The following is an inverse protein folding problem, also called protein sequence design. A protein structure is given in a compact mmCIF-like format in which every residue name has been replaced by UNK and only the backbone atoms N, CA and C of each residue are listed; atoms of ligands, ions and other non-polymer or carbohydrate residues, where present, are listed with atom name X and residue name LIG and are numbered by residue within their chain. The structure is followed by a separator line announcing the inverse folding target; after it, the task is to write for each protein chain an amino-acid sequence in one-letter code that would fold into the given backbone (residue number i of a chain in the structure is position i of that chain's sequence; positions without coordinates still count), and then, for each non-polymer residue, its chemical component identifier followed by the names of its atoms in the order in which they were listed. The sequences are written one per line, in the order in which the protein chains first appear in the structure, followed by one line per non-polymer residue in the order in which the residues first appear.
data_IF_564489787052
#
_entry.id   IF_564489787052
#
_cell.length_a   1.000
_cell.length_b   1.000
_cell.length_c   1.000
_cell.angle_alpha   90.00
_cell.angle_beta   90.00
_cell.angle_gamma   90.00
#
_symmetry.space_group_name_H-M   'P 1'
#
loop_
_entity.id
_entity.type
_entity.pdbx_description
1 polymer ?
#
# COMPACT_ATOMS: atom_id res chain seq x y z
N UNK A 1 -16.34 62.26 -14.23
CA UNK A 1 -15.26 61.58 -13.58
C UNK A 1 -16.56 59.68 -13.27
N UNK A 2 -16.32 59.22 -14.29
CA UNK A 2 -15.60 58.65 -15.78
C UNK A 2 -14.94 57.57 -15.12
N UNK A 3 -15.36 55.96 -14.89
CA UNK A 3 -14.60 55.35 -15.41
C UNK A 3 -15.07 53.91 -15.67
N UNK A 4 -15.01 53.48 -17.27
CA UNK A 4 -14.82 52.34 -18.06
C UNK A 4 -14.32 51.11 -17.43
N UNK A 5 -14.79 49.71 -17.25
CA UNK A 5 -14.10 48.70 -16.91
C UNK A 5 -14.64 47.97 -18.13
N UNK A 6 -13.55 47.82 -19.47
CA UNK A 6 -13.68 46.84 -20.47
C UNK A 6 -13.43 45.61 -19.62
N UNK A 7 -13.83 45.01 -19.93
CA UNK A 7 -13.99 42.90 -19.63
C UNK A 7 -13.18 42.54 -21.26
N UNK A 8 -11.73 41.87 -21.00
CA UNK A 8 -10.78 41.42 -22.34
C UNK A 8 -11.61 40.16 -22.34
N UNK A 9 -12.18 40.16 -23.48
CA UNK A 9 -12.63 38.99 -23.95
C UNK A 9 -11.91 37.57 -23.98
N UNK A 10 -10.50 38.33 -24.48
CA UNK A 10 -9.61 37.44 -25.28
C UNK A 10 -8.54 35.94 -24.12
N UNK A 11 -9.12 36.09 -22.90
CA UNK A 11 -8.41 35.27 -21.95
C UNK A 11 -9.06 33.57 -21.34
N UNK A 12 -10.36 33.79 -21.95
CA UNK A 12 -10.93 32.32 -21.45
C UNK A 12 -10.96 31.40 -22.98
N UNK A 13 -10.22 31.70 -24.49
CA UNK A 13 -9.97 31.00 -25.53
C UNK A 13 -8.92 30.56 -25.43
N UNK A 14 -7.92 30.86 -24.72
CA UNK A 14 -6.28 30.39 -24.54
C UNK A 14 -5.89 29.38 -23.85
N UNK A 15 -6.75 29.48 -22.61
CA UNK A 15 -6.53 28.61 -21.66
C UNK A 15 -7.14 27.32 -22.02
N UNK A 16 -8.10 26.92 -22.86
CA UNK A 16 -8.64 25.61 -23.13
C UNK A 16 -7.80 24.90 -24.25
N UNK A 17 -7.32 25.52 -25.23
CA UNK A 17 -6.23 25.00 -26.00
C UNK A 17 -4.63 24.53 -25.12
N UNK A 18 -4.00 25.36 -24.42
CA UNK A 18 -3.55 24.55 -23.42
C UNK A 18 -4.07 22.95 -22.68
N UNK A 19 -4.52 23.47 -22.16
CA UNK A 19 -5.37 21.91 -21.59
C UNK A 19 -5.71 20.94 -22.32
N UNK A 20 -5.85 21.35 -23.38
CA UNK A 20 -6.38 19.95 -24.47
C UNK A 20 -4.76 19.10 -25.03
N UNK A 21 -3.69 20.46 -24.86
CA UNK A 21 -2.71 19.78 -25.60
C UNK A 21 -1.97 19.14 -24.06
N UNK A 22 -2.19 19.71 -23.16
CA UNK A 22 -1.20 19.09 -22.10
C UNK A 22 -2.08 17.09 -21.64
N UNK A 23 -3.52 17.16 -21.84
CA UNK A 23 -4.06 15.88 -22.12
C UNK A 23 -3.40 15.15 -23.24
N UNK A 24 -2.91 15.24 -23.97
CA UNK A 24 -2.39 14.57 -25.36
C UNK A 24 -1.31 14.48 -25.15
N UNK A 25 -0.22 14.84 -24.13
CA UNK A 25 0.60 14.07 -24.06
C UNK A 25 1.15 13.30 -23.15
N UNK A 26 0.42 13.23 -21.91
CA UNK A 26 -0.01 11.65 -21.01
C UNK A 26 0.01 10.39 -21.25
N UNK A 27 0.00 10.02 -22.72
CA UNK A 27 -0.12 8.59 -23.04
C UNK A 27 0.81 8.19 -24.29
N UNK A 28 1.93 8.71 -24.56
CA UNK A 28 3.05 8.44 -24.86
C UNK A 28 4.09 7.86 -23.97
N UNK A 29 3.81 7.08 -23.45
CA UNK A 29 4.92 6.03 -22.36
C UNK A 29 4.38 4.58 -22.34
N UNK A 30 3.83 3.23 -22.98
CA UNK A 30 3.79 2.52 -22.86
C UNK A 30 4.55 1.55 -24.18
N UNK A 31 5.49 1.50 -23.79
CA UNK A 31 6.61 0.50 -24.58
C UNK A 31 6.45 -0.64 -23.91
N UNK A 32 6.17 -1.88 -23.45
CA UNK A 32 6.49 -3.24 -24.62
C UNK A 32 7.69 -4.02 -23.95
N UNK A 33 6.69 -4.50 -22.69
CA UNK A 33 7.82 -5.97 -22.98
C UNK A 33 6.78 -7.29 -23.57
N UNK A 34 8.00 -7.71 -23.91
CA UNK A 34 6.95 -9.17 -25.08
C UNK A 34 6.69 -10.26 -24.12
N UNK A 35 5.50 -10.28 -24.43
CA UNK A 35 5.33 -12.15 -24.13
C UNK A 35 4.94 -12.93 -25.51
N UNK A 36 6.37 -13.69 -25.31
CA UNK A 36 6.28 -14.50 -26.65
C UNK A 36 5.30 -15.21 -26.79
N UNK A 37 3.80 -15.36 -26.95
CA UNK A 37 2.95 -16.77 -27.40
C UNK A 37 3.73 -17.41 -28.03
N UNK A 38 4.33 -18.78 -27.83
CA UNK A 38 4.61 -19.85 -28.71
C UNK A 38 3.22 -20.49 -28.38
N UNK A 39 2.41 -20.93 -29.62
CA UNK A 39 1.40 -21.76 -30.01
C UNK A 39 2.32 -23.27 -29.41
N UNK A 40 1.42 -24.02 -29.52
CA UNK A 40 1.34 -25.38 -29.47
C UNK A 40 0.22 -26.16 -29.63
N UNK A 41 -0.33 -26.36 -31.03
CA UNK A 41 -1.34 -26.79 -31.32
C UNK A 41 -1.08 -28.65 -31.27
N UNK A 42 -1.66 -29.44 -30.23
CA UNK A 42 -1.18 -31.39 -30.50
C UNK A 42 -2.11 -31.53 -29.96
N UNK A 43 -3.58 -32.08 -30.88
CA UNK A 43 -4.54 -33.33 -30.42
C UNK A 43 -3.78 -34.75 -30.62
N UNK A 44 -4.04 -35.11 -29.75
CA UNK A 44 -4.30 -36.42 -29.85
C UNK A 44 -4.70 -37.30 -28.19
N UNK A 45 -5.92 -37.95 -28.49
CA UNK A 45 -6.44 -38.78 -27.54
C UNK A 45 -5.65 -39.81 -26.89
N UNK A 46 -5.34 -39.97 -25.44
CA UNK A 46 -5.34 -41.47 -24.88
C UNK A 46 -5.56 -41.10 -23.46
N UNK A 47 -5.96 -41.55 -22.79
CA UNK A 47 -6.65 -41.59 -21.26
C UNK A 47 -5.49 -42.33 -20.72
N UNK A 48 -4.58 -41.93 -20.34
CA UNK A 48 -3.11 -42.28 -19.08
C UNK A 48 -3.51 -41.57 -17.87
N UNK A 49 -3.75 -42.41 -17.01
CA UNK A 49 -3.71 -42.47 -15.44
C UNK A 49 -2.76 -41.59 -15.03
N UNK A 50 -3.37 -40.78 -13.65
CA UNK A 50 -3.00 -39.79 -12.97
C UNK A 50 -1.66 -40.24 -12.70
N UNK A 51 -0.29 -39.99 -12.89
CA UNK A 51 0.87 -39.71 -12.71
C UNK A 51 1.13 -38.16 -12.20
N UNK A 52 1.52 -38.37 -10.73
CA UNK A 52 2.37 -37.51 -9.93
C UNK A 52 2.97 -36.25 -10.70
N UNK A 53 2.55 -34.65 -10.86
CA UNK A 53 3.42 -34.33 -11.06
C UNK A 53 4.25 -33.71 -10.33
N UNK A 54 5.29 -34.23 -10.34
CA UNK A 54 6.42 -33.06 -9.08
C UNK A 54 6.56 -31.87 -9.98
N UNK A 55 6.17 -30.91 -8.83
CA UNK A 55 6.59 -29.42 -9.20
C UNK A 55 7.58 -29.42 -8.57
N UNK A 56 8.63 -29.22 -9.46
CA UNK A 56 10.09 -28.61 -8.93
C UNK A 56 9.78 -27.21 -9.22
N UNK A 57 9.40 -26.73 -8.24
CA UNK A 57 9.53 -25.18 -7.73
C UNK A 57 10.85 -24.82 -7.14
N UNK A 58 11.43 -24.14 -8.02
CA UNK A 58 12.92 -23.44 -7.71
C UNK A 58 12.47 -22.93 -6.76
N UNK A 59 12.87 -22.91 -5.17
CA UNK A 59 12.79 -22.45 -4.39
C UNK A 59 13.41 -20.96 -4.21
N UNK A 60 13.03 -20.59 -4.39
CA UNK A 60 13.80 -18.52 -4.75
C UNK A 60 13.17 -18.10 -2.92
N UNK A 61 13.85 -18.57 -2.24
CA UNK A 61 13.34 -18.13 -0.73
C UNK A 61 14.29 -16.51 -0.96
N UNK A 62 12.63 -15.86 -1.11
CA UNK A 62 12.86 -14.33 -0.70
C UNK A 62 12.98 -13.97 1.00
N UNK A 63 14.24 -14.20 1.70
CA UNK A 63 14.52 -13.83 2.56
C UNK A 63 14.53 -12.25 2.92
N UNK A 64 12.76 -12.11 3.23
CA UNK A 64 12.60 -10.48 3.33
C UNK A 64 12.94 -9.92 4.55
N UNK A 65 13.83 -10.14 5.05
CA UNK A 65 14.17 -9.90 6.55
C UNK A 65 14.46 -8.19 6.98
N UNK A 66 14.08 -7.44 5.90
CA UNK A 66 14.76 -5.90 6.62
C UNK A 66 13.59 -5.19 7.65
N UNK A 67 13.29 -6.19 8.61
CA UNK A 67 11.93 -5.63 9.34
C UNK A 67 13.66 -4.68 10.28
N UNK A 68 12.74 -3.20 10.55
CA UNK A 68 13.60 -2.41 11.52
C UNK A 68 12.15 -2.05 12.22
N UNK A 69 12.52 -1.89 14.08
CA UNK A 69 11.88 -0.89 14.82
C UNK A 69 11.92 0.80 14.44
N UNK A 70 10.89 1.02 14.05
CA UNK A 70 10.93 2.62 13.83
C UNK A 70 11.22 3.39 15.02
N UNK A 71 11.64 3.07 16.44
CA UNK A 71 11.98 3.62 17.47
C UNK A 71 13.76 4.13 17.44
N UNK A 72 13.97 2.91 16.31
CA UNK A 72 15.71 2.75 16.27
C UNK A 72 15.47 3.82 15.56
N UNK A 73 15.07 4.46 14.65
CA UNK A 73 15.37 5.49 13.51
C UNK A 73 15.34 7.34 14.14
N UNK A 74 13.66 7.04 14.97
CA UNK A 74 13.71 8.32 15.23
C UNK A 74 12.25 8.26 16.25
N UNK A 75 12.43 9.17 17.39
CA UNK A 75 11.86 9.04 18.80
C UNK A 75 10.52 10.03 18.61
N UNK A 76 10.46 11.03 17.11
CA UNK A 76 9.60 11.97 17.22
C UNK A 76 7.95 11.33 16.66
N UNK A 77 8.08 10.22 16.50
CA UNK A 77 6.78 9.18 16.82
C UNK A 77 5.80 8.98 17.46
N UNK A 78 4.54 9.20 17.45
CA UNK A 78 3.62 8.98 18.68
C UNK A 78 2.94 7.74 18.36
N UNK A 79 3.47 6.33 19.61
CA UNK A 79 2.77 5.17 19.28
C UNK A 79 1.32 4.90 19.81
N UNK A 80 0.89 4.42 19.35
CA UNK A 80 -0.46 3.74 20.08
C UNK A 80 -1.26 2.71 19.46
N UNK A 81 -0.24 1.87 19.90
CA UNK A 81 -0.46 0.74 19.29
C UNK A 81 -1.71 -0.22 19.83
N UNK A 82 -2.59 -0.15 19.23
CA UNK A 82 -3.57 -0.52 19.36
C UNK A 82 -4.40 -2.13 20.01
N UNK A 83 -3.69 -2.79 19.36
CA UNK A 83 -3.63 -4.47 19.25
C UNK A 83 -2.88 -4.88 20.57
N UNK A 84 -1.83 -3.70 21.29
CA UNK A 84 -0.86 -4.29 22.29
C UNK A 84 -1.71 -3.71 23.75
N UNK A 85 -3.09 -3.32 23.40
CA UNK A 85 -4.24 -3.20 24.58
C UNK A 85 -5.18 -3.42 23.93
N UNK A 86 -6.13 -3.45 25.55
CA UNK A 86 -7.72 -3.58 25.07
C UNK A 86 -8.74 -2.29 24.33
N UNK A 87 -8.16 -1.44 24.31
CA UNK A 87 -8.83 -0.01 23.43
C UNK A 87 -8.15 -0.58 22.05
N UNK A 88 -9.42 -1.63 21.79
CA UNK A 88 -9.54 -1.68 19.83
C UNK A 88 -10.99 -2.54 19.87
N UNK A 89 -10.92 -3.01 18.69
CA UNK A 89 -12.69 -3.46 18.47
C UNK A 89 -12.91 -4.99 18.61
N UNK A 90 -11.13 -5.42 19.24
CA UNK A 90 -11.56 -7.26 19.75
C UNK A 90 -11.77 -6.79 20.96
N UNK A 91 -11.80 -5.91 21.86
CA UNK A 91 -11.70 -5.50 23.26
C UNK A 91 -10.86 -6.46 24.62
N UNK A 92 -9.75 -6.78 23.37
CA UNK A 92 -8.52 -7.86 23.78
C UNK A 92 -7.21 -7.49 23.14
N UNK A 93 -6.01 -7.74 23.69
CA UNK A 93 -4.78 -7.29 23.69
C UNK A 93 -4.23 -8.74 22.57
N UNK A 94 -4.20 -8.27 21.54
CA UNK A 94 -3.38 -9.50 20.83
C UNK A 94 -1.99 -9.52 20.64
N UNK A 95 -1.42 -8.88 20.73
CA UNK A 95 0.43 -8.36 20.23
C UNK A 95 0.81 -8.95 21.70
N UNK A 96 2.00 -9.18 22.30
CA UNK A 96 2.51 -9.47 23.18
C UNK A 96 3.30 -8.13 23.93
N UNK A 97 3.64 -7.42 22.73
CA UNK A 97 4.77 -5.98 23.25
C UNK A 97 4.04 -4.83 22.38
N UNK A 98 4.16 -3.61 22.97
CA UNK A 98 4.26 -2.52 22.63
C UNK A 98 5.33 -2.05 21.04
N UNK A 99 5.91 -3.30 20.06
CA UNK A 99 6.76 -3.01 19.48
C UNK A 99 6.17 -2.11 17.84
N UNK A 100 6.97 -1.60 17.23
CA UNK A 100 6.42 -1.15 15.90
C UNK A 100 7.75 -1.14 14.49
N UNK A 101 7.37 -2.80 14.53
CA UNK A 101 8.23 -3.20 13.24
C UNK A 101 7.88 -2.77 12.05
N UNK A 102 8.70 -2.33 10.51
CA UNK A 102 7.67 -1.77 9.81
C UNK A 102 8.92 -2.36 8.83
N UNK A 103 9.15 -2.68 7.17
CA UNK A 103 9.80 -2.35 6.15
C UNK A 103 11.02 -1.55 6.08
N UNK A 104 12.41 -1.87 6.24
CA UNK A 104 13.06 -0.65 6.33
C UNK A 104 13.01 0.35 5.36
N UNK A 105 12.41 0.39 4.02
CA UNK A 105 12.24 1.39 3.10
C UNK A 105 10.95 2.19 3.76
N UNK A 106 9.61 1.39 3.98
CA UNK A 106 8.53 1.92 4.74
C UNK A 106 9.22 2.89 5.84
N UNK A 107 9.97 2.64 6.83
CA UNK A 107 10.21 2.96 8.11
C UNK A 107 11.37 4.87 7.70
N UNK A 108 11.74 4.23 6.49
CA UNK A 108 12.43 5.41 6.15
C UNK A 108 11.87 6.60 5.53
N UNK A 109 10.64 6.19 4.71
CA UNK A 109 9.97 7.12 4.10
C UNK A 109 8.97 7.81 5.28
N UNK A 110 8.60 6.96 6.28
CA UNK A 110 7.80 7.23 7.70
C UNK A 110 8.52 8.87 8.04
N UNK A 111 9.90 8.49 8.46
CA UNK A 111 10.76 9.27 8.78
C UNK A 111 10.99 10.67 8.28
N UNK A 112 11.16 10.71 7.00
CA UNK A 112 11.28 11.82 5.58
C UNK A 112 9.55 12.65 5.93
N UNK A 113 8.64 11.76 5.78
CA UNK A 113 7.37 12.46 5.89
C UNK A 113 7.11 13.03 7.59
N UNK A 114 7.51 12.60 8.49
CA UNK A 114 7.65 13.10 9.43
C UNK A 114 8.04 14.11 10.07
N UNK A 115 9.56 14.23 9.58
CA UNK A 115 10.42 15.65 9.34
C UNK A 115 9.25 16.60 8.46
N UNK A 116 8.69 16.28 7.05
CA UNK A 116 7.87 17.45 6.41
C UNK A 116 6.85 17.33 7.56
N UNK A 117 5.96 17.04 8.01
CA UNK A 117 5.02 17.14 9.15
C UNK A 117 5.39 18.11 10.37
N UNK A 118 6.73 17.90 10.85
CA UNK A 118 6.83 18.51 11.75
C UNK A 118 7.57 20.07 11.77
N UNK A 119 7.58 20.71 10.67
CA UNK A 119 7.72 21.62 10.07
C UNK A 119 6.25 22.71 10.38
N UNK A 120 5.67 21.97 9.83
CA UNK A 120 4.23 22.19 9.94
C UNK A 120 3.78 21.98 11.16
N UNK A 121 3.98 21.49 12.40
CA UNK A 121 3.85 21.64 13.64
C UNK A 121 3.04 20.41 13.96
N UNK A 122 3.17 19.30 12.90
CA UNK A 122 2.29 18.29 13.11
C UNK A 122 3.52 17.04 13.58
N UNK A 123 2.57 15.57 13.83
CA UNK A 123 4.00 14.76 14.12
C UNK A 123 2.80 13.32 13.71
N UNK A 124 3.61 12.37 12.76
CA UNK A 124 2.46 11.41 12.74
C UNK A 124 2.29 10.08 13.79
N UNK A 125 1.30 9.74 14.32
CA UNK A 125 0.47 8.74 15.11
C UNK A 125 0.40 7.30 14.43
N UNK A 126 0.96 6.66 14.85
CA UNK A 126 0.65 4.93 14.68
C UNK A 126 0.66 4.11 15.85
N UNK A 127 -0.94 3.31 14.89
CA UNK A 127 -1.65 2.92 15.33
C UNK A 127 -1.49 1.21 15.58
N UNK A 128 -1.03 0.80 14.30
CA UNK A 128 -0.33 -0.15 14.06
C UNK A 128 0.61 -0.88 12.94
N UNK A 129 1.70 -1.47 13.37
CA UNK A 129 2.72 -1.85 12.23
C UNK A 129 3.40 -3.65 11.61
N UNK A 130 4.01 -4.01 11.85
CA UNK A 130 4.14 -5.35 11.05
C UNK A 130 3.28 -6.03 11.69
N UNK A 131 2.17 -6.61 11.20
CA UNK A 131 1.16 -7.81 11.53
C UNK A 131 1.29 -9.40 12.04
N UNK A 132 1.90 -10.11 12.61
CA UNK A 132 2.48 -11.23 12.21
C UNK A 132 1.01 -12.20 11.88
N UNK A 133 1.10 -13.05 11.15
CA UNK A 133 0.38 -13.92 10.44
C UNK A 133 -0.18 -14.56 11.17
N UNK A 134 0.21 -15.50 12.45
CA UNK A 134 -0.67 -15.83 13.39
C UNK A 134 -0.93 -14.58 14.76
N UNK A 135 -1.77 -13.90 14.54
CA UNK A 135 -1.58 -12.40 15.23
C UNK A 135 -2.89 -12.57 13.89
N UNK A 136 -2.81 -12.25 12.69
CA UNK A 136 -3.90 -12.18 11.77
C UNK A 136 -4.96 -13.50 11.95
N UNK A 137 -4.61 -14.77 12.16
CA UNK A 137 -5.15 -15.99 12.04
C UNK A 137 -5.64 -15.90 13.15
N UNK A 138 -5.45 -15.54 14.47
CA UNK A 138 -6.12 -14.93 16.25
C UNK A 138 -7.12 -14.30 15.83
N UNK A 139 -7.17 -12.45 15.21
CA UNK A 139 -8.19 -11.87 15.09
C UNK A 139 -9.41 -12.57 14.00
N UNK A 140 -9.13 -13.35 13.30
CA UNK A 140 -10.29 -14.47 12.51
C UNK A 140 -11.15 -15.16 13.76
N UNK A 141 -10.69 -16.08 14.72
CA UNK A 141 -10.99 -16.68 15.70
C UNK A 141 -11.69 -16.23 16.37
N UNK A 142 -11.77 -14.93 16.33
CA UNK A 142 -12.13 -13.60 17.77
C UNK A 142 -13.76 -13.66 17.10
N UNK A 143 -14.82 -13.84 17.84
CA UNK A 143 -16.39 -13.71 17.69
C UNK A 143 -15.99 -11.79 17.47
N UNK A 144 -16.25 -11.18 16.47
CA UNK A 144 -16.32 -9.44 16.04
C UNK A 144 -18.07 -9.67 17.18
N UNK A 145 -18.87 -9.05 18.22
CA UNK A 145 -20.03 -8.78 18.62
C UNK A 145 -21.16 -8.08 17.96
N UNK A 146 -20.50 -7.72 16.77
CA UNK A 146 -21.19 -7.48 15.68
C UNK A 146 -21.81 -8.60 14.72
N UNK A 147 -21.28 -9.80 14.22
CA UNK A 147 -22.35 -11.30 13.50
C UNK A 147 -23.38 -11.44 14.00
N UNK A 148 -24.32 -10.83 15.07
CA UNK A 148 -25.84 -10.53 14.79
C UNK A 148 -25.48 -9.32 14.45
N UNK A 149 -26.33 -9.20 12.93
CA UNK A 149 -27.40 -8.27 12.61
C UNK A 149 -28.32 -8.44 13.34
N UNK A 150 -29.29 -7.56 14.42
CA UNK A 150 -30.39 -7.85 14.99
C UNK A 150 -31.56 -7.24 13.82
#
# INVERSE_FOLDING_TARGET
MGFRQGKNRNFWFKNSIVILLFFIICCRNKAKEQFSTATIESKTDTLVEFVSYEKKSKQIEVYHDDFVNIQALSNDFILDLKYATTDNFLKQAVYDCAECFLRKETAKALVAANESFKKLGYRIKIFDCYRPLSVQQKMWSIPTRNALCG
#
